data_IF_469760426348
#
_entry.id   IF_469760426348
#
_cell.length_a   1.000
_cell.length_b   1.000
_cell.length_c   1.000
_cell.angle_alpha   90.00
_cell.angle_beta   90.00
_cell.angle_gamma   90.00
#
_symmetry.space_group_name_H-M   'P 1'
#
loop_
_entity.id
_entity.type
_entity.pdbx_description
1 polymer ?
#
# COMPACT_ATOMS: atom_id res chain seq x y z
N UNK A 1 -16.84 8.17 18.01
CA UNK A 1 -17.13 7.47 18.53
C UNK A 1 -16.73 5.84 18.05
N UNK A 2 -17.27 5.57 16.38
CA UNK A 2 -16.96 4.11 16.33
C UNK A 2 -15.39 3.87 16.16
N UNK A 3 -14.72 4.88 15.95
CA UNK A 3 -13.37 4.45 15.99
C UNK A 3 -12.74 3.81 17.41
N UNK A 4 -13.62 4.47 18.26
CA UNK A 4 -13.58 3.74 19.92
C UNK A 4 -13.94 2.88 20.14
N UNK A 5 -15.13 2.52 19.51
CA UNK A 5 -16.17 1.00 19.33
C UNK A 5 -15.26 -0.04 19.31
N UNK A 6 -14.46 0.26 17.73
CA UNK A 6 -13.63 -0.92 16.93
C UNK A 6 -12.34 -1.16 17.89
N UNK A 7 -11.57 -0.16 18.10
CA UNK A 7 -10.28 -0.62 18.79
C UNK A 7 -10.69 -1.05 20.24
N UNK A 8 -11.87 -0.86 21.07
CA UNK A 8 -12.09 -1.45 22.15
C UNK A 8 -12.24 -3.03 22.13
N UNK A 9 -13.05 -3.08 20.76
CA UNK A 9 -13.73 -4.65 20.58
C UNK A 9 -12.09 -5.39 19.93
N UNK A 10 -11.53 -4.77 19.21
CA UNK A 10 -9.93 -5.66 18.81
C UNK A 10 -9.36 -6.43 20.24
N UNK A 11 -8.93 -5.10 21.34
CA UNK A 11 -8.61 -5.21 22.23
C UNK A 11 -9.41 -6.04 23.46
N UNK A 12 -10.60 -6.46 23.52
CA UNK A 12 -10.82 -7.54 24.40
C UNK A 12 -11.21 -8.74 23.38
N UNK A 13 -11.07 -8.92 22.00
CA UNK A 13 -10.75 -10.14 21.49
C UNK A 13 -9.54 -10.62 21.46
N UNK A 14 -8.45 -9.84 21.69
CA UNK A 14 -7.29 -10.45 21.74
C UNK A 14 -6.83 -10.67 23.56
N UNK A 15 -7.28 -10.09 24.15
CA UNK A 15 -7.38 -10.50 25.23
C UNK A 15 -8.28 -12.09 25.88
N UNK A 16 -8.88 -12.23 25.33
CA UNK A 16 -10.37 -13.15 25.19
C UNK A 16 -9.20 -14.65 24.24
N UNK A 17 -8.68 -14.16 23.20
CA UNK A 17 -7.44 -15.28 22.46
C UNK A 17 -6.82 -15.77 23.24
N UNK A 18 -6.09 -15.01 23.97
CA UNK A 18 -4.75 -15.05 25.01
C UNK A 18 -5.59 -16.09 25.98
N UNK A 19 -6.43 -15.64 26.77
CA UNK A 19 -7.25 -16.52 27.82
C UNK A 19 -7.05 -18.26 27.33
N UNK A 20 -6.89 -18.76 26.11
CA UNK A 20 -7.10 -19.86 25.62
C UNK A 20 -5.61 -20.45 24.80
N UNK A 21 -5.01 -19.50 24.95
CA UNK A 21 -3.56 -19.98 24.40
C UNK A 21 -3.02 -21.13 25.38
N UNK A 22 -2.44 -22.30 25.56
CA UNK A 22 -1.65 -23.62 26.14
C UNK A 22 -0.06 -22.94 25.55
N UNK A 23 0.49 -22.33 26.56
CA UNK A 23 1.90 -22.37 26.30
C UNK A 23 2.92 -23.19 25.92
N UNK A 24 2.96 -23.78 25.12
CA UNK A 24 3.75 -25.05 24.31
C UNK A 24 4.67 -24.44 23.43
N UNK A 25 5.96 -24.08 24.57
CA UNK A 25 7.02 -23.24 23.73
C UNK A 25 7.82 -24.19 23.33
N UNK A 26 7.39 -25.35 22.48
CA UNK A 26 8.11 -26.12 21.68
C UNK A 26 9.61 -25.11 20.52
N UNK A 27 10.74 -25.64 20.72
CA UNK A 27 11.58 -25.04 20.39
C UNK A 27 11.54 -24.44 18.68
N UNK A 28 10.93 -25.62 17.66
CA UNK A 28 10.31 -25.48 16.74
C UNK A 28 9.16 -24.84 16.46
N UNK A 29 8.37 -24.16 17.21
CA UNK A 29 7.63 -23.02 16.96
C UNK A 29 8.01 -21.89 17.03
N UNK A 30 9.24 -21.33 17.45
CA UNK A 30 9.55 -20.13 17.28
C UNK A 30 10.65 -20.16 16.12
N UNK A 31 10.77 -21.45 15.49
CA UNK A 31 11.87 -21.48 13.78
C UNK A 31 10.59 -20.75 13.05
N UNK A 32 11.45 -19.84 11.94
CA UNK A 32 10.34 -19.78 10.58
C UNK A 32 9.95 -21.20 9.90
N UNK A 33 8.97 -21.15 9.28
CA UNK A 33 8.61 -21.93 8.30
C UNK A 33 9.02 -22.27 7.41
N UNK A 34 10.30 -22.61 6.64
CA UNK A 34 10.90 -22.75 5.69
C UNK A 34 11.18 -23.57 5.56
N UNK A 35 11.07 -25.31 6.33
CA UNK A 35 11.21 -26.38 6.25
C UNK A 35 12.65 -26.97 7.20
N UNK A 36 12.56 -25.82 8.11
CA UNK A 36 13.67 -26.64 9.31
C UNK A 36 14.88 -26.25 8.88
N UNK A 37 15.09 -25.42 7.90
CA UNK A 37 16.52 -24.94 7.53
C UNK A 37 16.56 -23.23 8.00
N UNK A 38 18.04 -23.15 8.65
CA UNK A 38 18.19 -22.01 9.13
C UNK A 38 18.59 -20.86 8.30
N UNK A 39 18.08 -20.10 8.08
CA UNK A 39 18.24 -18.47 7.22
C UNK A 39 19.61 -18.36 6.84
N UNK A 40 20.19 -18.97 6.21
CA UNK A 40 21.24 -18.99 5.65
C UNK A 40 22.18 -17.71 5.22
N UNK A 41 20.85 -16.78 4.72
CA UNK A 41 21.09 -15.64 3.71
C UNK A 41 19.89 -14.51 4.39
N UNK A 42 21.18 -13.42 4.60
CA UNK A 42 20.78 -11.77 5.42
C UNK A 42 19.23 -11.72 5.10
N UNK A 43 18.08 -11.28 5.72
CA UNK A 43 16.95 -11.00 5.61
C UNK A 43 16.78 -9.85 4.83
N UNK A 44 18.07 -9.23 4.73
CA UNK A 44 18.39 -8.14 3.59
C UNK A 44 17.92 -8.84 1.86
N UNK A 45 16.86 -9.51 1.33
CA UNK A 45 16.98 -9.60 0.32
C UNK A 45 16.89 -8.04 -0.35
N UNK A 46 17.63 -8.09 -1.58
CA UNK A 46 17.47 -6.76 -2.68
C UNK A 46 16.41 -6.71 -2.73
N UNK A 47 15.31 -5.80 -2.68
CA UNK A 47 14.29 -5.65 -3.22
C UNK A 47 14.64 -5.04 -4.78
N UNK A 48 13.31 -5.66 -5.43
CA UNK A 48 13.20 -5.14 -7.08
C UNK A 48 13.11 -4.31 -6.70
N UNK A 49 14.08 -3.33 -7.91
CA UNK A 49 13.55 -2.00 -8.40
C UNK A 49 12.32 -1.31 -9.05
N UNK A 50 11.81 -2.42 -9.78
CA UNK A 50 10.38 -2.69 -10.33
C UNK A 50 9.28 -2.10 -9.21
N UNK A 51 9.73 -2.82 -7.98
CA UNK A 51 8.51 -2.91 -7.20
C UNK A 51 8.41 -0.82 -6.72
N UNK A 52 9.87 -0.51 -6.41
CA UNK A 52 10.04 0.47 -5.78
C UNK A 52 9.24 1.82 -6.82
N UNK A 53 9.50 1.59 -8.09
CA UNK A 53 9.07 2.43 -9.69
C UNK A 53 7.05 2.72 -9.58
N UNK A 54 7.00 1.19 -9.35
CA UNK A 54 5.16 1.44 -9.22
C UNK A 54 4.92 1.97 -7.67
N UNK A 55 5.60 2.11 -6.53
CA UNK A 55 4.91 2.65 -5.50
C UNK A 55 5.68 4.08 -5.43
N UNK A 56 6.31 4.53 -6.58
CA UNK A 56 6.81 6.15 -6.45
C UNK A 56 5.46 6.68 -7.57
N UNK A 57 5.27 5.67 -8.46
CA UNK A 57 3.95 6.31 -9.19
C UNK A 57 2.87 6.18 -8.47
N UNK A 58 2.51 5.30 -7.53
CA UNK A 58 1.61 5.09 -6.41
C UNK A 58 1.24 6.49 -6.40
N UNK A 59 2.69 7.04 -5.11
CA UNK A 59 2.78 8.16 -4.82
C UNK A 59 2.33 9.61 -4.97
N UNK A 60 3.12 9.53 -6.68
CA UNK A 60 2.72 10.61 -7.29
C UNK A 60 1.37 10.83 -7.45
N UNK A 61 0.61 9.95 -8.14
CA UNK A 61 -0.36 10.01 -8.29
C UNK A 61 -1.71 9.99 -7.35
N UNK A 62 -1.30 9.52 -6.03
CA UNK A 62 -2.26 9.66 -4.77
C UNK A 62 -2.05 11.06 -4.40
N UNK A 63 -0.73 11.30 -4.26
CA UNK A 63 -0.56 12.92 -4.23
C UNK A 63 -1.41 13.80 -5.05
N UNK A 64 -1.48 13.99 -6.27
CA UNK A 64 -1.65 14.60 -7.32
C UNK A 64 -3.17 14.77 -7.33
N UNK A 65 -3.94 13.66 -6.85
CA UNK A 65 -5.23 13.17 -6.17
C UNK A 65 -5.51 14.41 -5.28
N UNK A 66 -4.84 13.50 -3.91
CA UNK A 66 -4.91 14.69 -2.65
C UNK A 66 -5.34 16.07 -2.95
N UNK A 67 -4.17 16.62 -3.96
CA UNK A 67 -4.50 18.23 -3.73
C UNK A 67 -5.61 18.31 -4.93
N UNK A 68 -6.58 17.64 -5.60
CA UNK A 68 -7.32 18.22 -6.96
C UNK A 68 -8.61 18.19 -6.05
N UNK A 69 -8.96 17.50 -5.22
CA UNK A 69 -9.92 17.26 -4.27
C UNK A 69 -10.47 18.51 -3.91
N UNK A 70 -9.88 19.44 -2.99
CA UNK A 70 -10.32 20.42 -2.25
C UNK A 70 -10.53 21.68 -3.37
N UNK A 71 -9.88 21.65 -4.31
CA UNK A 71 -10.00 22.76 -5.60
C UNK A 71 -11.79 22.74 -6.21
N UNK A 72 -12.04 21.40 -6.30
CA UNK A 72 -13.45 21.06 -6.17
C UNK A 72 -14.69 21.99 -5.71
N UNK A 73 -14.70 22.27 -4.62
CA UNK A 73 -15.79 23.06 -4.16
C UNK A 73 -15.97 24.36 -3.81
N UNK A 74 -14.45 24.89 -4.55
CA UNK A 74 -14.21 26.61 -4.91
C UNK A 74 -14.67 27.17 -6.51
N UNK A 75 -14.85 26.11 -7.20
CA UNK A 75 -15.16 26.56 -9.05
C UNK A 75 -16.80 26.75 -9.15
N UNK A 76 -16.74 26.92 -10.45
CA UNK A 76 -18.39 26.97 -10.72
C UNK A 76 -18.41 25.38 -11.72
N UNK A 77 -19.30 25.04 -12.08
CA UNK A 77 -19.48 23.52 -12.27
C UNK A 77 -19.18 23.78 -13.80
N UNK A 78 -18.77 24.44 -14.69
CA UNK A 78 -17.96 24.37 -15.48
C UNK A 78 -17.01 24.39 -15.88
N UNK A 79 -16.39 25.40 -15.04
CA UNK A 79 -14.92 25.18 -14.60
C UNK A 79 -14.15 23.62 -13.95
N UNK A 80 -14.81 23.32 -13.11
CA UNK A 80 -14.79 22.04 -12.93
C UNK A 80 -14.82 20.77 -13.25
N UNK A 81 -15.65 20.85 -14.70
CA UNK A 81 -15.72 19.90 -15.69
C UNK A 81 -14.20 20.07 -16.61
N UNK A 82 -13.78 21.44 -17.13
CA UNK A 82 -12.75 21.45 -18.14
C UNK A 82 -11.39 20.90 -16.89
N UNK A 83 -11.40 21.23 -15.82
CA UNK A 83 -10.42 21.33 -14.39
C UNK A 83 -9.71 19.20 -14.65
N UNK A 84 -11.48 18.98 -14.20
CA UNK A 84 -11.14 17.33 -14.42
C UNK A 84 -10.44 16.60 -15.68
N UNK A 85 -11.22 17.18 -17.04
CA UNK A 85 -10.78 16.98 -18.08
C UNK A 85 -9.35 17.16 -18.50
N UNK A 86 -8.79 17.84 -18.04
CA UNK A 86 -7.08 18.66 -18.28
C UNK A 86 -6.56 17.50 -17.12
N UNK A 87 -7.04 17.36 -15.86
CA UNK A 87 -6.17 16.73 -14.68
C UNK A 87 -6.28 15.18 -15.53
N UNK A 88 -6.99 14.10 -16.00
CA UNK A 88 -7.17 13.34 -16.54
C UNK A 88 -6.28 12.93 -17.26
N UNK A 89 -6.27 13.84 -18.23
CA UNK A 89 -5.32 13.99 -19.87
C UNK A 89 -3.96 14.05 -18.81
N UNK A 90 -3.49 14.74 -18.29
CA UNK A 90 -1.83 15.12 -17.61
C UNK A 90 -1.68 13.81 -17.46
N UNK A 91 -2.56 13.09 -16.31
CA UNK A 91 -2.15 11.62 -15.85
C UNK A 91 -2.16 10.58 -16.46
N UNK A 92 -3.20 10.49 -17.86
CA UNK A 92 -2.94 9.54 -18.63
C UNK A 92 -2.01 9.78 -19.39
N UNK A 93 -1.21 11.06 -19.64
CA UNK A 93 0.45 11.41 -20.67
C UNK A 93 1.28 11.07 -19.52
N UNK A 94 1.58 11.50 -18.34
CA UNK A 94 2.30 10.45 -17.08
C UNK A 94 2.83 9.31 -17.23
N UNK A 95 1.45 8.67 -17.42
CA UNK A 95 1.31 7.28 -17.23
C UNK A 95 2.24 6.64 -18.37
N UNK A 96 1.67 7.13 -19.58
CA UNK A 96 1.95 6.75 -21.05
C UNK A 96 3.47 6.87 -20.84
N UNK A 97 4.03 7.89 -20.97
CA UNK A 97 5.57 8.14 -20.95
C UNK A 97 6.30 7.30 -20.04
N UNK A 98 5.35 6.92 -18.68
CA UNK A 98 6.32 5.57 -17.99
C UNK A 98 6.06 4.59 -18.44
N UNK A 99 5.30 3.75 -19.03
CA UNK A 99 4.90 2.57 -19.78
C UNK A 99 6.15 3.22 -20.87
N UNK A 100 6.28 3.66 -21.75
CA UNK A 100 7.19 3.80 -23.24
C UNK A 100 8.65 3.78 -22.51
N UNK A 101 9.13 4.14 -21.39
CA UNK A 101 10.35 4.01 -20.45
C UNK A 101 10.43 2.57 -20.27
N UNK A 102 9.50 1.71 -20.11
CA UNK A 102 9.18 0.18 -19.64
C UNK A 102 9.77 0.12 -17.95
N UNK A 103 9.55 1.10 -17.64
CA UNK A 103 9.30 0.83 -16.03
C UNK A 103 8.52 -0.14 -15.49
N UNK A 104 7.32 -0.64 -16.52
CA UNK A 104 5.98 -1.63 -16.09
C UNK A 104 6.26 -2.69 -17.17
N UNK A 105 7.74 -3.08 -17.51
CA UNK A 105 7.75 -4.05 -18.25
C UNK A 105 8.26 -5.80 -17.38
N UNK A 106 7.07 -6.25 -17.09
CA UNK A 106 7.77 -7.35 -16.56
C UNK A 106 8.29 -8.33 -17.33
N UNK A 107 9.29 -8.76 -17.36
CA UNK A 107 9.92 -10.03 -17.93
C UNK A 107 10.15 -11.01 -16.44
N UNK A 108 9.46 -12.57 -16.33
CA UNK A 108 9.68 -13.17 -14.91
C UNK A 108 10.92 -13.24 -15.17
#
# INVERSE_FOLDING_TARGET
MWMLVSSVLIIMLMMFSSMFMEDELSINSDTQFECGMESMHPNTVPMYMHFFMVAILFLVFDMEFAISLPLINIMSLITQYMFWWLFIVILMLGLAIEILYGSTNWKE
#
